data_IF_121747069322
#
_entry.id   IF_121747069322
#
_cell.length_a   1.000
_cell.length_b   1.000
_cell.length_c   1.000
_cell.angle_alpha   90.00
_cell.angle_beta   90.00
_cell.angle_gamma   90.00
#
_symmetry.space_group_name_H-M   'P 1'
#
loop_
_entity.id
_entity.type
_entity.pdbx_description
1 polymer ?
#
# COMPACT_ATOMS: atom_id res chain seq x y z
N UNK A 1 -4.11 -31.95 -0.97
CA UNK A 1 -5.08 -31.61 -0.46
C UNK A 1 -3.57 -31.34 1.27
N UNK A 2 -4.23 -30.01 1.53
CA UNK A 2 -3.24 -29.25 2.69
C UNK A 2 -4.24 -29.48 3.54
N UNK A 3 -4.06 -30.64 4.77
CA UNK A 3 -4.41 -30.87 5.87
C UNK A 3 -4.97 -29.53 6.83
N UNK A 4 -6.23 -29.70 7.33
CA UNK A 4 -6.81 -28.18 7.91
C UNK A 4 -6.36 -28.82 9.29
N UNK A 5 -5.04 -28.34 9.52
CA UNK A 5 -4.79 -27.88 10.75
C UNK A 5 -4.60 -26.95 10.79
N UNK A 6 -5.61 -25.58 12.02
CA UNK A 6 -5.53 -24.74 12.11
C UNK A 6 -4.13 -24.59 12.88
N UNK A 7 -3.04 -23.78 12.78
CA UNK A 7 -1.44 -23.55 13.16
C UNK A 7 -1.93 -23.05 14.80
N UNK A 8 -1.84 -23.67 15.85
CA UNK A 8 -1.45 -23.25 17.36
C UNK A 8 -1.08 -21.68 17.31
N UNK A 9 -1.92 -20.87 17.72
CA UNK A 9 -1.67 -19.94 18.26
C UNK A 9 -0.72 -19.52 19.12
N UNK A 10 0.43 -18.24 19.11
CA UNK A 10 1.02 -18.25 20.50
C UNK A 10 0.59 -18.35 21.70
N UNK A 11 1.07 -19.07 22.49
CA UNK A 11 0.52 -18.78 23.82
C UNK A 11 0.93 -17.26 25.00
N UNK A 12 1.18 -16.53 24.41
CA UNK A 12 1.56 -14.80 24.65
C UNK A 12 0.38 -14.59 23.99
N UNK A 13 -1.06 -13.54 24.54
CA UNK A 13 -1.93 -13.33 23.61
C UNK A 13 -1.49 -11.44 23.42
N UNK A 14 -0.63 -11.21 23.76
CA UNK A 14 0.13 -9.60 23.14
C UNK A 14 0.80 -9.95 21.94
N UNK A 15 1.18 -11.14 22.01
CA UNK A 15 1.60 -11.50 20.68
C UNK A 15 1.07 -12.15 19.12
N UNK A 16 0.13 -13.30 19.75
CA UNK A 16 -1.12 -13.57 18.99
C UNK A 16 -1.72 -12.14 18.33
N UNK A 17 -2.48 -11.42 18.97
CA UNK A 17 -2.89 -9.94 18.41
C UNK A 17 -1.76 -9.12 17.88
N UNK A 18 -0.95 -9.33 17.92
CA UNK A 18 0.69 -8.13 17.42
C UNK A 18 0.23 -9.11 15.59
N UNK A 19 0.41 -10.74 15.82
CA UNK A 19 0.31 -11.18 14.39
C UNK A 19 -0.80 -10.89 13.98
N UNK A 20 -2.08 -10.86 13.99
CA UNK A 20 -3.34 -10.69 13.89
C UNK A 20 -3.77 -8.92 13.43
N UNK A 21 -2.82 -8.11 14.16
CA UNK A 21 -3.03 -7.59 13.53
C UNK A 21 -2.30 -6.88 12.43
N UNK A 22 -1.21 -7.05 12.02
CA UNK A 22 -0.18 -7.13 11.09
C UNK A 22 -1.01 -7.75 9.80
N UNK A 23 -1.33 -9.15 10.32
CA UNK A 23 -2.20 -9.43 9.02
C UNK A 23 -3.74 -9.15 8.14
N UNK A 24 -4.14 -8.02 9.28
CA UNK A 24 -5.36 -7.49 8.89
C UNK A 24 -4.83 -6.46 8.36
N UNK A 25 -3.38 -5.98 8.49
CA UNK A 25 -3.04 -4.61 8.16
C UNK A 25 -2.18 -4.94 6.91
N UNK A 26 -1.70 -5.88 6.50
CA UNK A 26 -1.16 -6.47 5.32
C UNK A 26 -2.88 -6.81 4.31
N UNK A 27 -3.57 -7.70 4.41
CA UNK A 27 -4.82 -7.58 3.94
C UNK A 27 -5.54 -6.66 3.03
N UNK A 28 -5.18 -5.67 3.94
CA UNK A 28 -5.81 -3.88 4.29
C UNK A 28 -4.95 -3.21 3.21
N UNK A 29 -3.86 -3.31 3.30
CA UNK A 29 -2.73 -2.04 2.76
C UNK A 29 -1.86 -2.83 1.93
N UNK A 30 -2.24 -4.08 1.54
CA UNK A 30 -0.90 -5.05 0.60
C UNK A 30 -0.01 -4.39 1.37
N UNK A 31 1.28 -5.80 0.30
CA UNK A 31 2.53 -6.11 0.46
C UNK A 31 3.31 -5.61 0.80
N UNK A 32 3.24 -4.21 0.45
CA UNK A 32 4.28 -3.10 0.94
C UNK A 32 4.11 -2.61 2.24
N UNK A 33 2.89 -2.75 2.73
CA UNK A 33 3.07 -2.43 4.06
C UNK A 33 3.80 -3.54 4.85
N UNK A 34 3.89 -5.32 4.66
CA UNK A 34 4.48 -6.53 5.08
C UNK A 34 5.95 -5.91 5.33
N UNK A 35 6.55 -5.47 3.63
CA UNK A 35 7.96 -4.90 3.55
C UNK A 35 8.37 -3.63 4.63
N UNK A 36 7.87 -3.26 4.77
CA UNK A 36 7.95 -1.95 5.25
C UNK A 36 7.97 -2.16 6.55
N UNK A 37 6.89 -3.06 7.40
CA UNK A 37 7.07 -3.62 8.58
C UNK A 37 8.93 -4.35 9.48
N UNK A 38 8.42 -5.60 7.77
CA UNK A 38 10.01 -6.11 8.49
C UNK A 38 11.21 -5.70 7.88
N UNK A 39 11.23 -4.61 7.17
CA UNK A 39 12.34 -3.83 7.38
C UNK A 39 12.77 -2.87 8.78
N UNK A 40 11.78 -2.47 9.14
CA UNK A 40 11.74 -1.71 10.45
C UNK A 40 11.56 -2.16 12.04
N UNK A 41 11.05 -3.70 11.71
CA UNK A 41 11.13 -3.99 13.08
C UNK A 41 12.47 -5.29 12.70
N UNK A 42 13.84 -5.45 11.90
CA UNK A 42 14.27 -5.71 11.26
C UNK A 42 15.16 -6.89 12.55
N UNK A 43 15.44 -6.07 13.51
CA UNK A 43 16.52 -6.21 14.38
C UNK A 43 15.90 -7.25 16.12
N UNK A 44 14.21 -7.02 15.51
CA UNK A 44 13.17 -7.17 16.83
C UNK A 44 12.89 -8.69 16.24
N UNK A 45 13.05 -9.67 17.96
CA UNK A 45 12.67 -11.17 17.17
C UNK A 45 11.19 -10.96 17.60
N UNK A 46 10.40 -10.86 18.41
CA UNK A 46 9.21 -10.76 17.94
C UNK A 46 8.19 -10.37 16.64
N UNK A 47 8.82 -10.26 15.60
CA UNK A 47 8.58 -9.61 14.52
C UNK A 47 9.21 -10.74 13.22
N UNK A 48 10.37 -12.26 14.47
CA UNK A 48 10.80 -13.28 13.36
C UNK A 48 9.57 -13.78 12.51
N UNK A 49 8.35 -13.88 12.74
CA UNK A 49 7.59 -14.79 12.13
C UNK A 49 7.49 -14.01 10.62
N UNK A 50 7.72 -12.72 10.20
CA UNK A 50 7.30 -12.19 9.17
C UNK A 50 8.76 -12.65 8.65
N UNK A 51 9.50 -13.49 8.65
CA UNK A 51 11.21 -13.77 8.17
C UNK A 51 11.12 -15.17 8.27
N UNK A 52 9.83 -16.12 8.30
CA UNK A 52 9.86 -17.62 8.73
C UNK A 52 10.32 -18.26 9.84
N UNK A 53 10.47 -17.44 10.87
CA UNK A 53 10.88 -17.47 12.34
C UNK A 53 9.38 -18.25 12.57
N UNK A 54 8.96 -18.47 14.00
CA UNK A 54 7.96 -19.54 15.22
C UNK A 54 6.41 -18.52 15.08
N UNK A 55 6.13 -19.09 14.96
CA UNK A 55 4.34 -18.66 14.47
C UNK A 55 4.47 -18.10 12.59
N UNK A 56 5.51 -17.92 12.09
CA UNK A 56 5.04 -17.60 10.32
C UNK A 56 3.85 -18.68 9.46
N UNK A 57 3.76 -20.05 10.24
CA UNK A 57 2.34 -20.51 10.07
C UNK A 57 0.84 -20.11 10.36
N UNK A 58 1.26 -19.42 11.45
CA UNK A 58 0.05 -18.85 12.27
C UNK A 58 -0.15 -17.43 11.30
N UNK A 59 0.91 -16.45 11.08
CA UNK A 59 0.48 -15.14 10.66
C UNK A 59 -0.11 -15.42 9.00
N UNK A 60 0.73 -16.89 8.37
CA UNK A 60 -0.13 -17.02 7.05
C UNK A 60 -1.08 -17.66 7.41
N UNK A 61 -1.62 -18.49 7.89
CA UNK A 61 -3.24 -18.83 8.21
C UNK A 61 -4.07 -17.97 8.73
N UNK A 62 -3.64 -16.97 9.83
CA UNK A 62 -4.63 -15.25 9.97
C UNK A 62 -4.60 -14.43 8.28
N UNK A 63 -3.58 -14.36 8.01
CA UNK A 63 -3.58 -14.15 6.68
C UNK A 63 -4.46 -14.10 5.66
N UNK A 64 -4.59 -15.36 5.71
CA UNK A 64 -5.34 -15.97 4.51
C UNK A 64 -6.53 -16.26 4.88
N UNK A 65 -7.15 -16.45 6.13
CA UNK A 65 -8.35 -16.00 6.71
C UNK A 65 -9.05 -14.68 5.99
N UNK A 66 -7.91 -13.50 6.88
CA UNK A 66 -8.43 -12.15 6.88
C UNK A 66 -8.66 -11.77 5.30
N UNK A 67 -7.99 -12.59 4.10
CA UNK A 67 -8.24 -12.49 2.66
C UNK A 67 -9.53 -13.02 2.53
N UNK A 68 -9.87 -14.01 2.67
CA UNK A 68 -10.84 -14.64 2.67
C UNK A 68 -11.83 -14.04 2.63
N UNK A 69 -12.01 -13.66 4.06
CA UNK A 69 -13.29 -12.15 4.98
C UNK A 69 -13.68 -11.54 4.13
N UNK A 70 -12.61 -10.38 3.73
CA UNK A 70 -12.23 -9.43 2.94
C UNK A 70 -12.92 -9.68 1.20
N UNK A 71 -12.47 -10.84 0.78
CA UNK A 71 -12.80 -11.21 -0.64
C UNK A 71 -14.17 -11.74 -0.18
N UNK A 72 -14.89 -12.68 0.71
CA UNK A 72 -16.45 -12.88 0.63
C UNK A 72 -17.00 -11.74 0.83
N UNK A 73 -16.59 -10.69 1.73
CA UNK A 73 -17.15 -9.46 2.09
C UNK A 73 -17.88 -8.82 0.50
N UNK A 74 -16.86 -8.71 -0.25
CA UNK A 74 -16.77 -8.07 -1.48
C UNK A 74 -17.86 -9.02 -2.47
N UNK A 75 -17.80 -10.27 -2.47
CA UNK A 75 -18.27 -10.93 -3.15
C UNK A 75 -20.09 -11.03 -2.68
N UNK A 76 -20.47 -11.05 -1.07
CA UNK A 76 -21.82 -11.04 -0.96
C UNK A 76 -22.25 -9.60 -1.00
N UNK A 77 -21.57 -8.87 -1.61
CA UNK A 77 -22.16 -7.43 -2.16
C UNK A 77 -22.63 -7.78 -3.41
N UNK A 78 -23.18 -7.53 -3.91
CA UNK A 78 -23.48 -7.35 -5.90
C UNK A 78 -22.98 -6.36 -6.13
N UNK A 79 -21.32 -6.23 -6.56
CA UNK A 79 -21.42 -4.96 -7.34
C UNK A 79 -19.48 -5.46 -8.00
N UNK A 80 -19.15 -5.99 -9.19
CA UNK A 80 -18.55 -6.71 -9.73
C UNK A 80 -17.09 -5.45 -9.47
N UNK A 81 -16.20 -6.13 -8.99
CA UNK A 81 -14.79 -5.40 -8.76
C UNK A 81 -14.07 -6.56 -9.95
N UNK A 82 -14.44 -5.69 -10.77
CA UNK A 82 -13.17 -6.55 -12.05
C UNK A 82 -11.55 -5.79 -11.47
N UNK A 83 -10.86 -6.64 -12.31
CA UNK A 83 -9.07 -6.36 -11.79
C UNK A 83 -9.42 -5.00 -13.03
N UNK A 84 -9.78 -3.92 -12.15
CA UNK A 84 -9.46 -2.64 -12.57
C UNK A 84 -7.82 -2.41 -12.17
N UNK A 85 -6.96 -3.30 -12.82
CA UNK A 85 -5.31 -3.35 -12.81
C UNK A 85 -5.28 -1.26 -12.96
N UNK A 86 -4.96 -0.53 -12.19
CA UNK A 86 -4.54 0.36 -12.50
C UNK A 86 -4.30 0.65 -13.87
N UNK A 87 -5.04 1.12 -14.32
CA UNK A 87 -4.56 1.58 -15.99
C UNK A 87 -3.83 2.26 -16.19
N UNK A 88 -2.58 1.84 -16.13
CA UNK A 88 -0.97 2.15 -16.25
C UNK A 88 -0.88 3.22 -17.36
N UNK A 89 -1.40 2.86 -18.51
CA UNK A 89 -1.96 4.17 -19.30
C UNK A 89 -2.51 5.38 -19.45
N UNK A 90 -3.91 5.20 -19.01
CA UNK A 90 -4.36 6.25 -18.00
C UNK A 90 -3.32 7.42 -17.21
N UNK A 91 -2.59 6.39 -16.29
CA UNK A 91 -2.31 7.54 -15.17
C UNK A 91 -1.02 7.97 -15.94
N UNK A 92 -0.28 7.33 -16.87
CA UNK A 92 0.59 7.84 -17.79
C UNK A 92 0.56 9.12 -18.70
N UNK A 93 -1.10 8.91 -19.37
CA UNK A 93 -1.75 10.21 -19.96
C UNK A 93 -1.58 11.23 -18.92
N UNK A 94 -2.31 10.91 -17.61
CA UNK A 94 -2.48 11.53 -16.42
C UNK A 94 -0.74 12.26 -16.08
N UNK A 95 0.15 11.74 -16.35
CA UNK A 95 1.40 12.51 -15.38
C UNK A 95 2.04 13.47 -16.84
N UNK A 96 1.55 13.15 -18.12
CA UNK A 96 2.05 13.82 -19.04
C UNK A 96 1.16 15.24 -19.50
N UNK A 97 -0.27 15.05 -18.99
CA UNK A 97 -0.80 16.23 -18.79
C UNK A 97 -0.66 17.34 -18.11
N UNK A 98 0.15 16.84 -16.40
CA UNK A 98 0.07 17.86 -15.15
C UNK A 98 1.31 18.02 -16.12
N UNK A 99 2.54 17.13 -16.73
CA UNK A 99 3.75 17.80 -17.00
C UNK A 99 4.05 19.04 -17.67
N UNK A 100 2.89 18.60 -19.21
CA UNK A 100 2.43 19.81 -19.88
C UNK A 100 2.30 21.37 -19.24
N UNK A 101 1.04 20.88 -17.94
CA UNK A 101 0.21 22.22 -17.64
C UNK A 101 1.52 22.81 -16.41
N UNK A 102 2.34 22.10 -15.73
CA UNK A 102 3.37 22.83 -15.34
C UNK A 102 4.44 23.76 -16.47
N UNK A 103 4.79 23.51 -17.54
CA UNK A 103 5.51 23.87 -18.54
C UNK A 103 4.75 25.19 -18.53
N UNK A 104 3.65 25.10 -19.86
CA UNK A 104 2.79 26.04 -19.90
C UNK A 104 2.64 27.33 -18.58
N UNK A 105 3.01 27.00 -17.46
CA UNK A 105 2.32 27.36 -15.75
C UNK A 105 3.98 28.16 -16.10
N UNK A 106 4.68 27.79 -16.32
CA UNK A 106 6.57 27.86 -16.29
C UNK A 106 6.62 29.38 -17.41
N UNK A 107 6.00 29.20 -18.47
CA UNK A 107 6.24 30.02 -19.94
C UNK A 107 5.19 30.96 -19.39
N UNK A 108 4.22 30.69 -18.96
CA UNK A 108 3.14 32.38 -18.59
C UNK A 108 3.66 33.17 -16.94
N UNK A 109 4.64 32.65 -15.99
CA UNK A 109 5.24 32.95 -15.25
C UNK A 109 6.75 33.93 -15.72
N UNK A 110 7.09 32.98 -16.20
CA UNK A 110 8.80 33.66 -17.37
C UNK A 110 7.88 35.45 -17.98
N UNK A 111 6.96 35.02 -18.58
CA UNK A 111 6.34 36.52 -19.18
C UNK A 111 5.81 37.33 -18.12
N UNK A 112 5.24 37.01 -17.14
CA UNK A 112 4.85 38.05 -16.39
C UNK A 112 5.73 38.58 -15.68
N UNK A 113 7.23 37.75 -15.20
CA UNK A 113 8.56 38.43 -15.20
C UNK A 113 9.18 39.39 -15.78
N UNK A 114 9.03 39.33 -17.31
CA UNK A 114 9.06 39.68 -18.33
C UNK A 114 8.93 41.35 -17.98
N UNK A 115 7.53 41.30 -18.12
CA UNK A 115 6.82 42.29 -18.01
C UNK A 115 6.88 43.27 -16.85
N UNK A 116 6.85 43.14 -15.68
CA UNK A 116 7.67 43.44 -14.45
C UNK A 116 8.93 43.99 -14.61
N UNK A 117 9.78 43.08 -15.53
CA UNK A 117 10.95 43.67 -15.92
C UNK A 117 11.26 44.72 -16.66
N UNK A 118 10.50 44.80 -17.57
CA UNK A 118 10.47 45.87 -18.62
C UNK A 118 9.78 47.31 -18.04
N UNK A 119 9.07 47.16 -16.95
CA UNK A 119 8.26 48.57 -16.49
C UNK A 119 9.20 49.18 -15.29
N UNK A 120 10.37 48.53 -15.03
CA UNK A 120 11.39 48.58 -14.16
C UNK A 120 12.33 49.82 -14.87
N UNK A 121 12.71 49.25 -16.05
CA UNK A 121 13.58 49.69 -16.99
C UNK A 121 13.26 51.26 -17.58
N UNK A 122 11.86 51.65 -17.45
CA UNK A 122 11.05 52.19 -18.04
C UNK A 122 10.95 54.05 -16.58
N UNK A 123 11.29 53.53 -15.77
CA UNK A 123 11.69 54.73 -14.63
C UNK A 123 13.00 55.65 -14.45
#
# INVERSE_FOLDING_TARGET
>A
MASGLIPPPPPNQILADRIIKIAVNVVTNGQNFEAFVKQKEANNPDFEFLRGGLYSEYYEYVKQTEAAKLAAQRAGGMVQAEPQGIDVEKLRAQIVALKKQVAESEFNVDQQKLVHQKIDEVR
#
